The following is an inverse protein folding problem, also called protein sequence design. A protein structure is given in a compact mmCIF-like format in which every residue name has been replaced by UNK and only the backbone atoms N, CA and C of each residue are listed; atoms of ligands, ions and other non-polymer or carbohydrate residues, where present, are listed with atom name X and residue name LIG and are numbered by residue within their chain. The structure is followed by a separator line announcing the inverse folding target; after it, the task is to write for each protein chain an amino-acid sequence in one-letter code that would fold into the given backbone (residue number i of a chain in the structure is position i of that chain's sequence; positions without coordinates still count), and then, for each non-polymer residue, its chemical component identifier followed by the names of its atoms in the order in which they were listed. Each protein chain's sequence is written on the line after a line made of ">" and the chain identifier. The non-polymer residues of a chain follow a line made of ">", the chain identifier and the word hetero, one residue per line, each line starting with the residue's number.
data_IF_134460726927
#
_entry.id   IF_134460726927
#
_cell.length_a   1.000
_cell.length_b   1.000
_cell.length_c   1.000
_cell.angle_alpha   90.00
_cell.angle_beta   90.00
_cell.angle_gamma   90.00
#
_symmetry.space_group_name_H-M   'P 1'
#
loop_
_entity.id
_entity.type
_entity.pdbx_description
1 polymer ?
#
# COMPACT_ATOMS: atom_id res chain seq x y z
N UNK A 1 -38.62 73.05 -49.99
CA UNK A 1 -38.82 72.31 -49.00
C UNK A 1 -37.74 72.01 -47.53
N UNK A 2 -38.17 72.74 -46.88
CA UNK A 2 -37.13 72.98 -45.53
C UNK A 2 -37.33 71.16 -45.30
N UNK A 3 -35.74 70.87 -44.65
CA UNK A 3 -35.70 69.57 -43.87
C UNK A 3 -36.58 70.05 -42.77
N UNK A 4 -37.43 68.55 -42.13
CA UNK A 4 -38.04 68.85 -40.95
C UNK A 4 -36.99 68.88 -40.17
N UNK A 5 -36.97 70.18 -39.12
CA UNK A 5 -35.77 70.48 -37.97
C UNK A 5 -35.96 69.32 -37.14
N UNK A 6 -35.04 68.64 -36.26
CA UNK A 6 -35.78 68.20 -34.87
C UNK A 6 -36.16 69.22 -34.15
N UNK A 7 -37.49 69.12 -33.50
CA UNK A 7 -37.65 69.54 -32.04
C UNK A 7 -36.81 69.93 -30.92
N UNK A 8 -36.78 70.67 -29.57
CA UNK A 8 -36.38 70.83 -28.57
C UNK A 8 -36.40 69.14 -27.88
N UNK A 9 -37.71 68.86 -28.19
CA UNK A 9 -38.41 67.45 -27.64
C UNK A 9 -37.99 66.14 -28.10
N UNK A 10 -37.50 66.08 -29.71
CA UNK A 10 -36.82 64.99 -30.52
C UNK A 10 -35.06 64.93 -29.56
N UNK A 11 -34.50 66.24 -29.61
CA UNK A 11 -33.41 66.43 -28.96
C UNK A 11 -33.41 65.94 -27.63
N UNK A 12 -33.82 66.36 -26.60
CA UNK A 12 -34.24 66.36 -25.28
C UNK A 12 -34.32 64.63 -25.39
N UNK A 13 -35.32 63.72 -25.99
CA UNK A 13 -35.42 62.37 -26.26
C UNK A 13 -34.37 61.56 -26.66
N UNK A 14 -33.60 61.69 -27.47
CA UNK A 14 -32.14 61.28 -28.14
C UNK A 14 -31.58 61.52 -27.08
N UNK A 15 -30.56 62.60 -26.12
CA UNK A 15 -30.53 62.67 -25.11
C UNK A 15 -30.18 61.76 -23.65
N UNK A 16 -31.62 61.90 -23.85
CA UNK A 16 -32.01 60.45 -23.09
C UNK A 16 -31.84 59.16 -23.11
N UNK A 17 -31.79 59.03 -24.50
CA UNK A 17 -31.67 57.57 -24.57
C UNK A 17 -30.39 57.11 -24.34
N UNK A 18 -29.16 58.35 -25.05
CA UNK A 18 -27.68 58.09 -24.93
C UNK A 18 -27.57 57.83 -23.77
N UNK A 19 -28.06 58.35 -22.31
CA UNK A 19 -27.52 58.33 -21.36
C UNK A 19 -28.24 56.93 -20.32
N UNK A 20 -29.54 56.47 -21.13
CA UNK A 20 -29.98 55.32 -20.73
C UNK A 20 -28.96 54.21 -21.59
N UNK A 21 -28.21 54.34 -22.75
CA UNK A 21 -27.74 53.33 -22.92
C UNK A 21 -25.80 53.31 -22.91
N UNK A 22 -25.76 54.10 -22.64
CA UNK A 22 -24.02 54.52 -21.44
C UNK A 22 -24.76 54.22 -20.55
N UNK A 23 -25.34 53.95 -19.52
CA UNK A 23 -25.52 53.86 -18.10
C UNK A 23 -25.64 52.57 -18.36
N UNK A 24 -26.49 51.46 -18.72
CA UNK A 24 -26.59 50.26 -19.68
C UNK A 24 -25.18 49.54 -19.90
N UNK A 25 -24.37 49.76 -20.77
CA UNK A 25 -22.68 49.77 -21.01
C UNK A 25 -22.17 49.84 -20.05
N UNK A 26 -22.36 50.75 -18.80
CA UNK A 26 -21.60 50.83 -17.75
C UNK A 26 -21.81 49.83 -16.92
N UNK A 27 -22.81 49.68 -16.43
CA UNK A 27 -23.86 48.03 -16.02
C UNK A 27 -23.49 46.82 -16.66
N UNK A 28 -23.62 46.65 -17.57
CA UNK A 28 -22.56 45.36 -18.59
C UNK A 28 -21.05 45.27 -18.34
N UNK A 29 -20.36 46.64 -17.89
CA UNK A 29 -19.16 46.29 -18.05
C UNK A 29 -18.48 46.11 -16.55
N UNK A 30 -19.07 46.40 -15.68
CA UNK A 30 -19.23 45.99 -14.17
C UNK A 30 -19.49 44.53 -14.33
N UNK A 31 -20.56 44.14 -14.50
CA UNK A 31 -20.86 42.88 -14.97
C UNK A 31 -19.67 41.49 -15.27
N UNK A 32 -19.28 41.77 -16.52
CA UNK A 32 -17.85 41.38 -16.86
C UNK A 32 -17.08 41.47 -16.85
N UNK A 33 -16.93 42.49 -15.50
CA UNK A 33 -15.53 42.38 -14.77
C UNK A 33 -15.77 41.76 -13.65
N UNK A 34 -17.00 41.66 -12.73
CA UNK A 34 -17.17 40.75 -11.87
C UNK A 34 -17.09 38.95 -12.26
N UNK A 35 -17.84 38.61 -13.61
CA UNK A 35 -17.83 37.28 -14.25
C UNK A 35 -16.52 36.91 -14.38
N UNK A 36 -15.39 37.87 -15.09
CA UNK A 36 -14.22 37.64 -15.04
C UNK A 36 -13.18 37.31 -13.69
N UNK A 37 -13.55 37.75 -12.71
CA UNK A 37 -12.55 37.80 -11.13
C UNK A 37 -13.42 36.41 -10.92
N UNK A 38 -14.93 35.98 -10.90
CA UNK A 38 -15.23 34.91 -10.50
C UNK A 38 -14.72 33.34 -11.59
N UNK A 39 -14.33 33.88 -12.62
CA UNK A 39 -13.63 32.88 -13.74
C UNK A 39 -12.69 32.56 -13.29
N UNK A 40 -11.93 33.37 -12.85
CA UNK A 40 -10.40 33.72 -12.40
C UNK A 40 -10.09 32.67 -11.19
N UNK A 41 -11.18 32.88 -10.35
CA UNK A 41 -11.23 32.67 -8.98
C UNK A 41 -11.55 30.82 -9.13
N UNK A 42 -12.60 30.64 -9.93
CA UNK A 42 -12.88 28.98 -10.34
C UNK A 42 -11.60 28.33 -10.69
N UNK A 43 -10.86 28.61 -12.00
CA UNK A 43 -9.52 28.24 -12.42
C UNK A 43 -8.48 27.84 -11.50
N UNK A 44 -8.32 29.25 -10.38
CA UNK A 44 -7.71 28.58 -9.56
C UNK A 44 -7.55 27.85 -8.62
N UNK A 45 -8.78 27.70 -8.09
CA UNK A 45 -9.77 26.83 -7.36
C UNK A 45 -9.12 24.97 -7.97
N UNK A 46 -9.98 25.09 -9.07
CA UNK A 46 -9.66 23.29 -10.31
C UNK A 46 -7.87 23.38 -10.98
N UNK A 47 -7.42 24.19 -10.05
CA UNK A 47 -5.59 24.00 -10.61
C UNK A 47 -5.18 23.51 -9.20
N UNK A 48 -5.18 24.32 -8.10
CA UNK A 48 -5.21 23.79 -6.58
C UNK A 48 -5.88 22.21 -6.46
N UNK A 49 -6.87 21.82 -7.26
CA UNK A 49 -7.67 20.54 -6.82
C UNK A 49 -7.09 19.39 -7.68
N UNK A 50 -6.46 20.04 -8.95
CA UNK A 50 -5.88 19.35 -9.92
C UNK A 50 -4.25 18.66 -9.12
N UNK A 51 -3.74 20.06 -8.67
CA UNK A 51 -2.63 19.78 -7.92
C UNK A 51 -2.73 18.57 -6.52
N UNK A 52 -3.60 18.92 -5.63
CA UNK A 52 -3.77 18.20 -4.92
C UNK A 52 -3.99 16.55 -5.21
N UNK A 53 -5.04 16.20 -6.04
CA UNK A 53 -5.32 15.50 -6.71
C UNK A 53 -3.89 14.48 -7.25
N UNK A 54 -2.92 15.24 -7.97
CA UNK A 54 -1.74 14.60 -8.08
C UNK A 54 -0.50 14.40 -7.22
N UNK A 55 -0.86 14.81 -5.77
CA UNK A 55 0.36 14.46 -4.80
C UNK A 55 -0.75 13.06 -4.10
N UNK A 56 -1.67 13.21 -3.92
CA UNK A 56 -2.19 12.24 -3.70
C UNK A 56 -2.02 10.95 -4.07
N UNK A 57 -2.09 11.07 -5.69
CA UNK A 57 -1.83 10.24 -6.79
C UNK A 57 -0.08 9.60 -6.67
N UNK A 58 0.60 9.98 -6.72
CA UNK A 58 2.03 10.34 -6.38
C UNK A 58 2.53 9.22 -4.99
N UNK A 59 1.50 9.98 -3.88
CA UNK A 59 1.83 9.03 -2.36
C UNK A 59 1.62 7.62 -2.56
N UNK A 60 0.07 7.80 -3.11
CA UNK A 60 -0.43 5.81 -3.22
C UNK A 60 0.86 5.60 -4.32
N UNK A 61 1.16 5.86 -5.24
CA UNK A 61 2.26 5.05 -6.41
C UNK A 61 3.05 4.71 -5.60
N UNK A 62 3.80 5.81 -4.75
CA UNK A 62 5.17 5.62 -3.97
C UNK A 62 5.02 4.33 -2.62
N UNK A 63 3.64 4.83 -2.08
CA UNK A 63 3.25 3.31 -1.51
C UNK A 63 2.97 2.02 -1.39
N UNK A 64 2.43 2.14 -2.61
CA UNK A 64 2.33 0.72 -3.49
C UNK A 64 3.83 -0.11 -4.71
N UNK A 65 4.66 1.04 -4.32
CA UNK A 65 6.11 0.59 -4.61
C UNK A 65 6.69 0.34 -3.41
N UNK A 66 6.94 1.30 -2.56
CA UNK A 66 7.30 0.77 -1.34
C UNK A 66 6.83 -0.95 -1.04
N UNK A 67 5.34 -1.43 -0.85
CA UNK A 67 5.02 -2.78 -0.63
C UNK A 67 5.31 -3.68 -1.98
N UNK A 68 5.88 -3.20 -2.88
CA UNK A 68 5.98 -4.58 -4.15
C UNK A 68 7.60 -4.64 -3.34
N UNK A 69 8.05 -3.25 -3.21
CA UNK A 69 9.86 -3.88 -2.70
C UNK A 69 10.28 -4.96 -1.42
N UNK A 70 8.60 -4.69 -0.84
CA UNK A 70 9.01 -5.64 0.06
C UNK A 70 8.30 -7.19 0.07
N UNK A 71 7.56 -6.88 -1.15
CA UNK A 71 6.85 -8.19 -1.65
C UNK A 71 8.14 -8.95 -2.52
N UNK A 72 9.16 -8.18 -2.88
CA UNK A 72 10.18 -9.26 -4.00
C UNK A 72 11.24 -9.40 -2.95
N UNK A 73 11.51 -9.35 -1.62
CA UNK A 73 12.16 -9.98 -0.79
C UNK A 73 10.90 -11.02 -0.52
N UNK A 74 11.82 -12.46 -0.93
CA UNK A 74 10.79 -13.84 -0.66
C UNK A 74 11.17 -13.99 0.82
N UNK A 75 10.46 -14.04 1.62
CA UNK A 75 10.54 -14.26 3.03
C UNK A 75 10.78 -15.39 3.31
N UNK A 76 12.33 -16.01 2.89
CA UNK A 76 12.79 -17.04 3.20
C UNK A 76 13.58 -16.86 4.63
N UNK A 77 13.38 -17.61 5.65
CA UNK A 77 14.12 -17.87 6.87
C UNK A 77 14.46 -19.15 7.57
N UNK A 78 15.62 -18.74 8.12
CA UNK A 78 15.78 -20.33 8.91
C UNK A 78 15.61 -20.39 10.14
N UNK A 79 15.12 -20.93 11.22
CA UNK A 79 15.40 -20.77 12.56
C UNK A 79 15.83 -22.19 12.97
N UNK A 80 17.29 -22.14 13.52
CA UNK A 80 18.04 -23.24 14.17
C UNK A 80 17.57 -23.52 15.45
N UNK A 81 17.92 -25.27 15.90
CA UNK A 81 17.34 -25.45 17.23
C UNK A 81 18.10 -26.60 17.61
N UNK A 82 18.10 -26.45 19.63
CA UNK A 82 19.21 -27.33 19.74
C UNK A 82 18.71 -28.78 19.91
N UNK A 83 18.96 -29.41 20.45
CA UNK A 83 18.85 -30.91 20.72
C UNK A 83 17.83 -31.64 20.98
N UNK A 84 17.07 -32.10 20.63
CA UNK A 84 15.66 -32.49 21.08
C UNK A 84 15.06 -31.54 21.31
N UNK A 85 15.32 -30.27 21.08
CA UNK A 85 14.07 -29.01 21.42
C UNK A 85 13.38 -28.66 20.03
N UNK A 86 12.14 -27.77 20.26
CA UNK A 86 10.81 -27.78 19.83
C UNK A 86 10.60 -26.36 20.13
N UNK A 87 11.06 -25.58 21.05
CA UNK A 87 10.64 -24.16 21.53
C UNK A 87 11.10 -23.62 21.23
N UNK A 88 10.38 -21.91 20.68
CA UNK A 88 11.48 -21.10 20.32
C UNK A 88 11.99 -19.83 21.27
N UNK A 89 13.28 -19.76 20.87
CA UNK A 89 13.84 -18.66 21.97
C UNK A 89 13.09 -17.16 21.35
N UNK A 90 13.52 -16.47 22.70
CA UNK A 90 13.23 -15.27 22.53
C UNK A 90 13.63 -14.69 21.23
N UNK A 91 14.83 -14.79 21.24
CA UNK A 91 15.56 -14.68 19.64
C UNK A 91 14.71 -14.53 18.62
N UNK A 92 14.10 -16.13 18.46
CA UNK A 92 13.73 -16.99 17.47
C UNK A 92 12.33 -16.22 17.06
N UNK A 93 11.42 -16.06 18.17
CA UNK A 93 10.16 -14.73 18.37
C UNK A 93 10.02 -13.82 17.20
N UNK A 94 11.34 -12.94 17.93
CA UNK A 94 11.51 -11.48 17.70
C UNK A 94 11.59 -11.65 16.07
N UNK A 95 12.55 -12.84 15.57
CA UNK A 95 12.90 -12.87 13.52
C UNK A 95 11.38 -13.33 13.45
N UNK A 96 10.16 -14.16 13.97
CA UNK A 96 9.47 -14.48 13.51
C UNK A 96 8.30 -13.74 13.12
N UNK A 97 7.94 -12.65 14.51
CA UNK A 97 7.46 -11.44 14.34
C UNK A 97 7.62 -10.62 13.62
N UNK A 98 9.05 -10.14 13.12
CA UNK A 98 9.42 -9.76 11.71
C UNK A 98 8.80 -10.38 10.23
N UNK A 99 8.59 -12.10 10.01
CA UNK A 99 8.41 -12.39 9.05
C UNK A 99 7.03 -12.31 8.88
N UNK A 100 6.26 -12.67 10.21
CA UNK A 100 4.88 -12.64 10.24
C UNK A 100 4.15 -10.79 9.79
N UNK A 101 5.10 -9.48 9.97
CA UNK A 101 4.70 -8.78 9.42
C UNK A 101 4.82 -8.45 7.89
N UNK A 102 6.04 -8.92 7.12
CA UNK A 102 6.66 -9.25 5.98
C UNK A 102 5.27 -9.83 5.14
N UNK A 103 4.47 -10.99 5.86
CA UNK A 103 3.79 -12.22 5.29
C UNK A 103 2.55 -11.23 5.18
N UNK A 104 2.32 -10.27 6.35
CA UNK A 104 1.00 -9.75 6.62
C UNK A 104 1.10 -8.73 5.21
N UNK A 105 2.17 -8.15 5.28
CA UNK A 105 2.20 -6.75 4.26
C UNK A 105 2.40 -7.51 2.26
N UNK A 106 2.48 -8.67 2.35
CA UNK A 106 3.00 -9.23 1.10
C UNK A 106 1.37 -9.52 0.18
N UNK A 107 1.84 -10.32 -0.89
CA UNK A 107 0.68 -11.08 -1.44
C UNK A 107 -0.77 -11.92 -0.32
N UNK A 108 -1.39 -11.75 -0.94
CA UNK A 108 -2.59 -12.46 0.31
C UNK A 108 -2.63 -13.85 -0.01
N UNK A 109 -2.51 -14.12 -1.84
CA UNK A 109 -2.66 -15.19 -2.30
C UNK A 109 -1.41 -16.17 -2.00
N UNK A 110 -0.45 -15.87 -0.94
CA UNK A 110 0.78 -16.41 -1.46
C UNK A 110 0.71 -17.26 -0.64
N UNK A 111 1.55 -18.70 -0.72
CA UNK A 111 1.14 -19.91 0.71
C UNK A 111 2.86 -19.34 0.68
N UNK A 112 3.07 -19.73 2.09
CA UNK A 112 4.11 -19.92 2.77
C UNK A 112 4.92 -21.37 3.23
N UNK A 113 5.34 -22.42 3.06
CA UNK A 113 5.55 -23.58 3.52
C UNK A 113 6.68 -23.39 4.18
N UNK A 114 6.47 -24.42 5.47
CA UNK A 114 7.34 -24.46 7.03
C UNK A 114 7.73 -26.05 6.97
N UNK A 115 9.33 -26.13 6.54
CA UNK A 115 9.68 -27.46 6.67
C UNK A 115 10.15 -27.40 7.61
N UNK A 116 10.09 -28.76 8.90
CA UNK A 116 10.75 -28.86 9.72
C UNK A 116 11.77 -30.05 9.54
N UNK A 117 13.39 -30.11 9.66
CA UNK A 117 14.21 -31.00 9.73
C UNK A 117 14.90 -31.25 11.07
N UNK A 118 15.71 -32.78 11.21
CA UNK A 118 16.29 -33.00 12.62
C UNK A 118 17.58 -33.56 11.67
N UNK A 119 18.53 -33.74 12.49
CA UNK A 119 20.03 -34.58 12.26
C UNK A 119 19.78 -35.67 12.06
N UNK A 120 20.86 -35.83 10.99
CA UNK A 120 20.82 -37.96 10.54
C UNK A 120 21.55 -38.57 11.71
N UNK A 121 22.18 -38.06 12.33
CA UNK A 121 23.22 -38.68 13.21
C UNK A 121 22.82 -39.09 14.56
N UNK A 122 21.49 -38.16 15.43
CA UNK A 122 21.15 -38.55 16.34
C UNK A 122 19.38 -39.05 15.72
N UNK A 123 19.09 -39.70 17.19
CA UNK A 123 17.66 -40.53 16.96
C UNK A 123 17.15 -41.46 16.20
N UNK A 124 15.76 -41.62 16.08
CA UNK A 124 15.43 -42.66 15.09
C UNK A 124 14.35 -41.44 14.09
N UNK A 125 14.30 -42.51 12.78
CA UNK A 125 13.91 -42.07 11.89
C UNK A 125 11.99 -41.61 12.41
N UNK A 126 11.50 -42.30 13.26
CA UNK A 126 10.24 -41.83 13.49
C UNK A 126 10.30 -40.58 14.73
N UNK A 127 11.01 -41.32 15.77
CA UNK A 127 11.50 -39.91 16.66
C UNK A 127 12.04 -38.50 15.82
N UNK A 128 12.72 -38.32 14.67
CA UNK A 128 13.44 -37.53 14.12
C UNK A 128 11.84 -36.82 13.22
N UNK A 129 11.44 -37.65 12.81
CA UNK A 129 10.05 -37.03 11.93
C UNK A 129 9.23 -36.72 13.15
N UNK A 130 9.01 -36.65 14.16
CA UNK A 130 8.10 -36.32 15.19
C UNK A 130 8.27 -34.81 15.85
N UNK A 131 9.99 -35.00 15.86
CA UNK A 131 10.73 -33.43 16.43
C UNK A 131 10.78 -32.79 15.16
N UNK A 132 10.82 -32.66 14.09
CA UNK A 132 10.66 -32.09 12.67
C UNK A 132 9.35 -31.23 12.59
N UNK A 133 8.29 -32.13 12.81
CA UNK A 133 7.14 -31.29 13.01
C UNK A 133 6.34 -30.68 13.93
N UNK A 134 6.96 -31.05 15.21
CA UNK A 134 6.53 -30.34 16.19
C UNK A 134 7.23 -28.93 15.92
N UNK A 135 8.73 -29.22 15.85
CA UNK A 135 9.42 -27.73 15.13
C UNK A 135 8.70 -27.42 13.99
N UNK A 136 8.02 -27.31 13.02
CA UNK A 136 7.32 -26.56 11.97
C UNK A 136 5.57 -26.53 12.67
N UNK A 137 5.92 -27.06 13.63
CA UNK A 137 4.16 -26.56 13.88
C UNK A 137 4.14 -25.57 15.08
N UNK A 138 5.26 -25.58 15.62
CA UNK A 138 6.04 -24.13 16.61
C UNK A 138 6.12 -22.97 15.72
N UNK A 139 6.67 -22.73 15.06
CA UNK A 139 6.58 -21.91 13.80
C UNK A 139 5.15 -21.53 13.23
N UNK A 140 4.54 -22.70 12.86
CA UNK A 140 3.19 -22.52 11.99
C UNK A 140 2.26 -21.31 13.44
N UNK A 141 2.13 -22.41 14.51
CA UNK A 141 1.51 -21.46 15.39
C UNK A 141 1.69 -19.99 16.28
N UNK A 142 3.04 -19.93 16.08
CA UNK A 142 3.52 -18.73 16.43
C UNK A 142 3.26 -17.42 15.72
N UNK A 143 3.38 -17.74 14.31
CA UNK A 143 3.21 -16.93 12.58
C UNK A 143 1.21 -16.76 12.07
N UNK A 144 0.50 -18.01 13.17
CA UNK A 144 -1.11 -17.23 13.13
C UNK A 144 -0.83 -16.52 14.75
N UNK A 145 -0.49 -17.02 15.75
CA UNK A 145 -0.69 -16.02 16.95
C UNK A 145 -0.20 -14.49 16.48
N UNK A 146 0.98 -14.32 15.58
CA UNK A 146 1.16 -12.60 15.50
C UNK A 146 0.32 -11.90 14.11
N UNK A 147 -0.88 -12.98 13.95
CA UNK A 147 -1.94 -12.32 13.02
C UNK A 147 -1.55 -12.93 11.63
N UNK A 148 -0.97 -13.84 10.93
CA UNK A 148 -1.08 -14.12 9.51
C UNK A 148 -2.04 -15.50 9.48
N UNK A 149 -2.56 -15.45 8.15
CA UNK A 149 -3.59 -16.24 7.68
C UNK A 149 -3.50 -17.51 7.93
N UNK A 150 -3.78 -18.80 8.16
CA UNK A 150 -3.50 -19.42 8.37
C UNK A 150 -3.75 -20.34 6.70
N UNK A 151 -4.37 -19.50 5.96
CA UNK A 151 -4.43 -20.14 4.83
C UNK A 151 -3.21 -19.94 3.37
N UNK A 152 -2.26 -19.04 4.05
CA UNK A 152 -1.13 -18.43 3.84
C UNK A 152 -0.48 -19.82 4.38
N UNK A 153 -0.52 -20.30 5.28
CA UNK A 153 0.74 -20.89 6.20
C UNK A 153 0.47 -22.59 5.44
N UNK A 154 1.33 -23.16 5.29
CA UNK A 154 1.53 -24.78 5.22
C UNK A 154 2.73 -25.29 6.20
N UNK A 155 2.35 -26.34 7.10
CA UNK A 155 3.79 -26.90 7.98
C UNK A 155 4.01 -28.84 7.70
N UNK A 156 5.20 -28.38 7.20
CA UNK A 156 5.60 -30.35 6.93
C UNK A 156 6.92 -30.51 8.27
N UNK A 157 6.70 -31.66 8.43
CA UNK A 157 7.83 -32.25 8.90
C UNK A 157 8.53 -33.33 8.35
N UNK A 158 9.62 -32.35 7.65
CA UNK A 158 10.80 -34.05 6.86
C UNK A 158 11.56 -34.77 7.59
N UNK A 159 11.91 -34.58 8.57
CA UNK A 159 12.83 -35.81 9.77
C UNK A 159 13.79 -35.43 9.62
N UNK A 160 15.18 -36.46 9.52
CA UNK A 160 16.32 -36.68 8.82
C UNK A 160 16.45 -37.18 7.44
N UNK A 161 15.06 -37.45 6.45
CA UNK A 161 15.56 -37.75 5.01
C UNK A 161 15.79 -36.48 4.36
N UNK A 162 16.17 -35.49 4.43
CA UNK A 162 16.71 -34.64 3.58
C UNK A 162 17.77 -33.89 4.36
N UNK A 163 19.36 -34.05 3.74
CA UNK A 163 20.21 -33.33 4.76
C UNK A 163 20.61 -31.91 3.92
N UNK A 164 20.05 -31.08 4.45
CA UNK A 164 20.13 -29.35 4.26
C UNK A 164 21.40 -28.95 4.04
N UNK A 165 22.01 -29.53 5.43
CA UNK A 165 23.18 -28.96 5.29
C UNK A 165 24.78 -30.26 5.34
N UNK A 166 25.22 -31.14 4.50
CA UNK A 166 26.31 -32.34 4.20
C UNK A 166 27.05 -32.15 5.23
N UNK A 167 27.42 -31.02 5.79
CA UNK A 167 28.93 -31.20 6.08
C UNK A 167 28.32 -30.36 8.16
N UNK A 168 27.01 -30.14 8.20
CA UNK A 168 27.14 -29.67 9.46
C UNK A 168 25.11 -30.19 10.22
N UNK A 169 25.61 -31.04 10.74
CA UNK A 169 24.38 -31.95 11.05
C UNK A 169 23.50 -31.46 12.22
N UNK A 170 24.37 -30.33 13.15
CA UNK A 170 23.50 -29.66 14.03
C UNK A 170 22.75 -28.39 13.28
N UNK A 171 23.18 -27.96 11.95
CA UNK A 171 22.80 -27.18 11.49
C UNK A 171 21.32 -27.37 10.52
N UNK A 172 21.75 -28.87 10.50
CA UNK A 172 19.96 -29.70 10.07
C UNK A 172 18.71 -30.02 11.22
N UNK A 173 18.78 -29.65 12.01
CA UNK A 173 18.05 -28.99 13.17
C UNK A 173 17.71 -28.09 12.97
N UNK A 174 16.82 -27.47 12.03
CA UNK A 174 16.17 -26.73 11.21
C UNK A 174 14.73 -26.03 11.01
N UNK A 175 13.98 -24.80 10.87
CA UNK A 175 12.56 -25.12 10.13
C UNK A 175 12.78 -23.67 8.99
N UNK A 176 12.55 -24.22 8.00
CA UNK A 176 12.87 -23.70 6.85
C UNK A 176 11.20 -23.13 6.25
N UNK A 177 11.59 -21.50 6.31
CA UNK A 177 10.31 -20.82 5.70
C UNK A 177 10.78 -20.63 4.46
N UNK A 178 9.67 -20.95 3.41
CA UNK A 178 9.84 -20.74 1.84
C UNK A 178 8.30 -20.58 0.96
#
# INVERSE_FOLDING_TARGET
>A
RGVPGYTADDIRAFQNAVAAGNSALEAARSENADLANKLKAAQAEAEAAKAAAAAAAAKAAAEAAAAQKVNTLSPTSIIFYDYSMSKLTPKEKTRLELMADLIKSGPKDRVYKIEGHADQQTGTAAGNKRVAENRAKSVYDFLVKCGVNPKQLTYEGKGNAANVYENNQKANRAVIIK
#
